data_IF_468112432460
#
_entry.id   IF_468112432460
#
_cell.length_a   1.000
_cell.length_b   1.000
_cell.length_c   1.000
_cell.angle_alpha   90.00
_cell.angle_beta   90.00
_cell.angle_gamma   90.00
#
_symmetry.space_group_name_H-M   'P 1'
#
loop_
_entity.id
_entity.type
_entity.pdbx_description
1 polymer ?
#
# COMPACT_ATOMS: atom_id res chain seq x y z
N UNK A 1 26.97 -2.76 -9.33
CA UNK A 1 25.89 -1.69 -8.60
C UNK A 1 26.87 -1.33 -7.16
N UNK A 2 27.11 0.40 -7.20
CA UNK A 2 28.09 0.83 -6.09
C UNK A 2 27.08 0.65 -4.79
N UNK A 3 27.15 0.84 -3.76
CA UNK A 3 26.54 1.09 -2.43
C UNK A 3 25.63 2.50 -2.51
N UNK A 4 26.28 3.53 -3.20
CA UNK A 4 25.48 4.83 -3.55
C UNK A 4 24.77 4.68 -4.39
N UNK A 5 24.41 3.76 -5.57
CA UNK A 5 23.76 3.63 -6.61
C UNK A 5 22.17 2.35 -5.48
N UNK A 6 22.37 1.59 -4.92
CA UNK A 6 21.32 1.27 -3.97
C UNK A 6 20.50 2.03 -3.38
N UNK A 7 21.47 2.90 -2.37
CA UNK A 7 21.04 3.94 -1.63
C UNK A 7 19.87 4.87 -2.56
N UNK A 8 20.43 5.29 -3.42
CA UNK A 8 19.71 6.51 -4.47
C UNK A 8 18.53 5.53 -4.54
N UNK A 9 18.92 4.50 -5.12
CA UNK A 9 17.51 3.87 -5.80
C UNK A 9 16.50 3.55 -4.23
N UNK A 10 16.71 3.21 -3.40
CA UNK A 10 16.22 2.86 -2.50
C UNK A 10 15.18 4.31 -1.66
N UNK A 11 15.63 5.17 -2.01
CA UNK A 11 15.46 6.74 -1.44
C UNK A 11 14.22 6.85 -2.60
N UNK A 12 14.79 6.74 -3.74
CA UNK A 12 13.94 6.76 -4.91
C UNK A 12 12.50 6.31 -4.67
N UNK A 13 12.04 4.89 -4.52
CA UNK A 13 11.33 4.04 -3.97
C UNK A 13 10.43 4.39 -3.21
N UNK A 14 11.55 5.15 -1.90
CA UNK A 14 10.63 4.93 -1.12
C UNK A 14 9.58 6.19 -0.80
N UNK A 15 10.70 7.64 -1.67
CA UNK A 15 10.07 8.82 -2.02
C UNK A 15 8.66 8.89 -2.63
N UNK A 16 8.84 7.84 -3.70
CA UNK A 16 7.30 7.68 -4.58
C UNK A 16 6.35 7.00 -4.03
N UNK A 17 6.50 6.16 -3.44
CA UNK A 17 5.63 5.22 -2.30
C UNK A 17 4.72 6.47 -1.47
N UNK A 18 5.69 7.36 -1.06
CA UNK A 18 5.06 8.07 -0.04
C UNK A 18 4.40 9.11 -0.34
N UNK A 19 4.76 9.72 -2.18
CA UNK A 19 4.08 10.77 -2.88
C UNK A 19 2.94 10.06 -3.36
N UNK A 20 2.73 8.58 -3.56
CA UNK A 20 1.42 8.39 -3.82
C UNK A 20 0.46 7.47 -2.15
N UNK A 21 1.08 7.39 -1.45
CA UNK A 21 0.54 6.60 -0.38
C UNK A 21 -0.31 8.06 0.36
N UNK A 22 0.67 8.96 0.36
CA UNK A 22 0.02 10.30 1.23
C UNK A 22 -1.61 11.05 0.59
N UNK A 23 -1.46 11.35 -0.85
CA UNK A 23 -2.12 11.66 -1.95
C UNK A 23 -3.97 10.47 -1.64
N UNK A 24 -3.20 8.97 -1.65
CA UNK A 24 -4.43 8.66 -1.57
C UNK A 24 -4.90 8.44 -0.07
N UNK A 25 -4.53 8.38 1.04
CA UNK A 25 -5.23 8.12 2.16
C UNK A 25 -6.28 9.29 2.50
N UNK A 26 -5.39 10.55 1.80
CA UNK A 26 -5.97 11.76 2.17
C UNK A 26 -7.52 12.13 1.01
N UNK A 27 -7.69 11.66 0.04
CA UNK A 27 -8.30 11.47 -0.88
C UNK A 27 -9.65 10.74 -0.38
N UNK A 28 -9.13 9.29 -0.13
CA UNK A 28 -9.75 8.37 0.49
C UNK A 28 -10.84 9.19 1.95
N UNK A 29 -10.13 9.65 2.86
CA UNK A 29 -10.53 10.32 4.23
C UNK A 29 -12.11 11.02 3.95
N UNK A 30 -11.16 12.21 2.46
CA UNK A 30 -11.73 13.52 2.32
C UNK A 30 -13.18 12.60 1.47
N UNK A 31 -12.84 11.79 0.64
CA UNK A 31 -13.93 10.92 0.12
C UNK A 31 -15.45 10.30 0.85
N UNK A 32 -14.66 9.69 2.01
CA UNK A 32 -15.56 8.68 2.76
C UNK A 32 -16.13 9.84 3.86
N UNK A 33 -15.78 10.86 4.32
CA UNK A 33 -16.09 12.29 4.86
C UNK A 33 -17.50 13.38 4.10
N UNK A 34 -17.04 13.39 2.96
CA UNK A 34 -17.99 14.08 2.15
C UNK A 34 -19.51 13.58 1.15
N UNK A 35 -18.66 12.21 1.15
CA UNK A 35 -19.78 11.42 0.45
C UNK A 35 -20.95 10.51 1.49
N UNK A 36 -19.69 9.66 2.12
CA UNK A 36 -20.97 9.31 3.26
C UNK A 36 -20.64 9.57 4.68
N UNK A 37 -19.94 10.70 4.72
CA UNK A 37 -20.79 11.41 6.05
C UNK A 37 -19.94 10.74 7.19
N UNK A 38 -18.71 9.99 7.30
CA UNK A 38 -18.36 9.48 8.19
C UNK A 38 -17.51 10.03 8.81
N UNK A 39 -16.93 10.50 10.06
CA UNK A 39 -16.28 11.51 10.57
C UNK A 39 -14.79 10.64 10.86
N UNK A 40 -13.72 11.29 10.68
CA UNK A 40 -12.16 10.92 10.77
C UNK A 40 -12.34 9.46 12.06
N UNK A 41 -12.84 10.18 12.71
CA UNK A 41 -12.57 9.70 14.85
C UNK A 41 -13.73 8.17 14.44
N UNK A 42 -14.52 8.13 13.64
CA UNK A 42 -15.49 7.00 13.43
C UNK A 42 -15.04 6.04 12.61
N UNK A 43 -13.89 6.12 11.47
CA UNK A 43 -13.32 4.85 10.55
C UNK A 43 -12.88 4.55 11.11
N UNK A 44 -12.27 3.95 12.34
CA UNK A 44 -11.74 2.68 12.86
C UNK A 44 -13.03 2.14 13.68
N UNK A 45 -13.99 2.69 13.89
CA UNK A 45 -15.32 2.06 14.42
C UNK A 45 -15.80 1.29 13.04
N UNK A 46 -16.53 2.22 12.04
CA UNK A 46 -16.62 1.65 10.89
C UNK A 46 -15.89 0.16 10.14
N UNK A 47 -14.70 0.15 10.50
CA UNK A 47 -14.20 -0.43 9.69
C UNK A 47 -13.83 -1.81 11.34
N UNK A 48 -13.81 -1.92 12.64
CA UNK A 48 -13.69 -3.25 13.21
C UNK A 48 -14.68 -3.53 14.10
N UNK A 49 -15.98 -2.51 13.95
CA UNK A 49 -17.37 -2.98 14.62
C UNK A 49 -18.16 -2.93 13.04
N UNK A 50 -18.44 -1.86 12.26
CA UNK A 50 -19.55 -2.43 11.53
C UNK A 50 -19.19 -2.99 10.27
N UNK A 51 -17.55 -3.16 10.09
CA UNK A 51 -17.12 -4.20 8.92
C UNK A 51 -17.68 -3.25 7.68
N UNK A 52 -17.85 -1.84 7.32
CA UNK A 52 -18.03 -1.41 6.42
C UNK A 52 -16.83 -1.43 5.05
N UNK A 53 -17.60 -2.45 4.34
CA UNK A 53 -16.79 -3.10 2.94
C UNK A 53 -16.49 -1.69 2.39
N UNK A 54 -17.55 -0.71 2.60
CA UNK A 54 -17.37 0.34 1.41
C UNK A 54 -16.55 1.02 1.84
N UNK A 55 -15.84 1.15 3.12
CA UNK A 55 -14.49 2.27 3.14
C UNK A 55 -13.40 1.55 2.85
N UNK A 56 -13.40 0.29 2.85
CA UNK A 56 -12.36 -0.36 2.44
C UNK A 56 -12.34 -0.24 1.20
N UNK A 57 -13.03 -0.69 0.42
CA UNK A 57 -13.13 -0.49 -1.04
C UNK A 57 -12.51 1.20 -1.51
N UNK A 58 -13.25 2.21 -1.06
CA UNK A 58 -12.59 3.56 -1.29
C UNK A 58 -11.26 3.57 -1.40
N UNK A 59 -10.76 2.82 0.02
CA UNK A 59 -9.07 3.14 0.03
C UNK A 59 -8.86 2.39 -1.25
N UNK A 60 -9.17 1.14 -1.58
CA UNK A 60 -8.65 0.61 -2.66
C UNK A 60 -8.26 1.09 -3.72
N UNK A 61 -9.88 1.56 -3.74
CA UNK A 61 -10.08 2.01 -5.42
C UNK A 61 -9.39 3.38 -5.65
N UNK A 62 -9.10 4.24 -4.63
CA UNK A 62 -8.28 5.63 -4.74
C UNK A 62 -6.59 5.02 -4.91
N UNK A 63 -6.49 4.07 -4.24
CA UNK A 63 -5.17 3.31 -4.10
C UNK A 63 -4.64 3.15 -5.44
N UNK A 64 -5.49 1.68 -6.12
CA UNK A 64 -5.55 1.71 -7.60
C UNK A 64 -5.54 2.84 -8.64
N UNK A 65 -6.43 3.97 -8.54
CA UNK A 65 -6.75 5.18 -9.23
C UNK A 65 -5.02 5.90 -9.39
N UNK A 66 -4.51 6.24 -8.07
CA UNK A 66 -3.38 7.46 -7.78
C UNK A 66 -2.24 6.31 -8.18
N UNK A 67 -2.31 5.05 -8.22
CA UNK A 67 -0.94 4.28 -8.75
C UNK A 67 -1.18 3.97 -10.08
N UNK A 68 -2.15 3.76 -10.67
CA UNK A 68 -2.40 3.74 -12.23
C UNK A 68 -2.03 5.28 -12.45
N UNK A 69 -2.17 6.57 -12.34
CA UNK A 69 -2.28 7.62 -12.62
C UNK A 69 -0.54 8.29 -12.11
N UNK A 70 -0.25 8.09 -11.41
CA UNK A 70 0.96 8.10 -10.72
C UNK A 70 2.43 7.36 -11.93
N UNK A 71 1.47 5.82 -12.18
CA UNK A 71 2.85 5.09 -12.71
C UNK A 71 3.23 5.79 -14.04
N UNK A 72 2.20 6.45 -15.05
CA UNK A 72 2.30 7.40 -16.02
C UNK A 72 3.21 8.25 -15.85
N UNK A 73 3.41 9.03 -14.63
CA UNK A 73 4.03 10.12 -14.47
C UNK A 73 5.72 9.61 -13.84
N UNK A 74 5.49 8.53 -12.96
CA UNK A 74 6.88 7.93 -12.89
C UNK A 74 7.99 7.33 -13.90
N UNK A 75 7.16 6.76 -14.78
CA UNK A 75 7.54 6.65 -16.06
C UNK A 75 8.24 7.16 -16.86
N UNK A 76 9.24 8.06 -16.72
CA UNK A 76 10.69 8.25 -17.31
C UNK A 76 11.17 6.28 -18.08
N UNK A 77 10.81 6.23 -18.92
CA UNK A 77 11.36 5.08 -19.68
C UNK A 77 12.37 4.57 -18.80
N UNK A 78 12.78 3.95 -18.18
CA UNK A 78 13.95 3.06 -17.93
C UNK A 78 14.49 2.52 -19.20
N UNK A 79 15.84 3.62 -19.35
CA UNK A 79 16.52 3.26 -20.97
C UNK A 79 16.31 1.65 -21.41
N UNK A 80 15.55 1.42 -22.15
CA UNK A 80 15.43 0.20 -22.78
C UNK A 80 16.58 -0.26 -23.63
N UNK A 81 17.58 -0.33 -23.02
CA UNK A 81 18.51 -0.79 -23.98
C UNK A 81 19.25 -2.03 -23.17
N UNK A 82 19.21 -3.00 -24.03
CA UNK A 82 19.84 -4.55 -24.14
C UNK A 82 20.02 -4.58 -23.19
N UNK A 83 19.44 -5.02 -21.62
CA UNK A 83 19.58 -5.08 -20.67
C UNK A 83 19.74 -7.07 -20.69
N UNK A 84 20.42 -7.58 -20.47
CA UNK A 84 20.28 -8.97 -20.13
C UNK A 84 19.55 -9.73 -19.18
N UNK A 85 18.59 -10.99 -19.18
CA UNK A 85 18.03 -11.89 -18.69
C UNK A 85 18.15 -11.54 -17.33
N UNK A 86 19.66 -11.84 -16.56
CA UNK A 86 20.15 -12.04 -15.40
C UNK A 86 20.28 -10.81 -14.66
N UNK A 87 20.20 -9.39 -15.80
CA UNK A 87 20.02 -8.13 -15.19
C UNK A 87 18.84 -7.81 -14.51
N UNK A 88 17.81 -8.19 -15.49
CA UNK A 88 16.39 -8.12 -15.41
C UNK A 88 15.75 -8.53 -14.38
N UNK A 89 15.85 -9.73 -14.02
CA UNK A 89 15.89 -10.73 -12.50
C UNK A 89 15.97 -10.17 -11.23
N UNK A 90 17.50 -9.80 -11.61
CA UNK A 90 18.21 -9.36 -10.27
C UNK A 90 16.83 -7.64 -10.00
N UNK A 91 16.73 -6.86 -10.81
CA UNK A 91 16.02 -5.53 -10.70
C UNK A 91 14.91 -5.88 -10.24
N UNK A 92 14.16 -7.50 -10.96
CA UNK A 92 12.39 -7.51 -10.68
C UNK A 92 12.67 -8.45 -8.61
N UNK A 93 14.08 -8.90 -8.81
CA UNK A 93 13.86 -9.18 -7.42
C UNK A 93 14.01 -8.58 -6.40
N UNK A 94 14.79 -7.10 -6.80
CA UNK A 94 14.95 -6.27 -5.75
C UNK A 94 13.39 -5.67 -5.66
N UNK A 95 12.43 -5.50 -6.75
CA UNK A 95 11.37 -4.56 -6.60
C UNK A 95 10.11 -5.35 -6.12
N UNK A 96 10.46 -7.32 -6.38
CA UNK A 96 9.67 -7.72 -4.94
C UNK A 96 10.00 -7.27 -3.56
N UNK A 97 11.65 -7.28 -3.39
CA UNK A 97 12.15 -7.55 -1.78
C UNK A 97 11.46 -5.76 -1.16
N UNK A 98 11.60 -4.80 -2.01
CA UNK A 98 11.15 -3.49 -1.74
C UNK A 98 9.94 -3.49 -1.56
N UNK A 99 9.23 -3.98 -2.38
CA UNK A 99 7.74 -4.28 -2.31
C UNK A 99 6.49 -4.81 -1.21
N UNK A 100 7.79 -5.94 -0.63
CA UNK A 100 7.21 -6.57 0.49
C UNK A 100 8.03 -5.82 2.00
N UNK A 101 8.92 -5.42 1.66
CA UNK A 101 9.15 -4.53 2.74
C UNK A 101 8.05 -3.52 3.23
N UNK A 102 7.85 -2.68 1.99
CA UNK A 102 6.86 -1.41 2.28
C UNK A 102 5.47 -1.97 2.77
N UNK A 103 5.05 -2.74 1.78
CA UNK A 103 3.47 -3.69 2.01
C UNK A 103 3.29 -3.72 3.88
N UNK A 104 4.66 -5.04 4.52
CA UNK A 104 4.53 -5.18 5.80
C UNK A 104 4.90 -4.24 6.53
N UNK A 105 5.70 -2.97 6.37
CA UNK A 105 5.39 -1.90 7.13
C UNK A 105 4.17 -0.76 7.04
N UNK A 106 3.53 -1.13 5.97
CA UNK A 106 1.97 -0.46 5.70
C UNK A 106 0.85 -1.11 6.74
N UNK A 107 1.25 -2.57 6.70
CA UNK A 107 -0.04 -4.00 7.54
C UNK A 107 0.74 -3.18 8.85
N UNK A 108 2.05 -2.85 9.68
CA UNK A 108 1.94 -2.83 10.72
C UNK A 108 2.04 -1.33 11.12
N UNK A 109 1.47 -0.42 10.61
CA UNK A 109 1.47 1.06 10.80
C UNK A 109 -0.11 1.19 10.87
N UNK A 110 -0.64 0.67 10.02
CA UNK A 110 -2.44 0.34 9.47
C UNK A 110 -2.83 -0.26 10.75
N UNK A 111 -2.62 -1.67 10.61
CA UNK A 111 -3.07 -2.66 11.61
C UNK A 111 -2.43 -2.57 12.80
N UNK A 112 -1.45 -2.08 13.03
CA UNK A 112 -1.09 -1.33 14.72
C UNK A 112 -1.44 -0.67 15.13
N UNK A 113 -1.94 0.50 14.13
CA UNK A 113 -2.93 1.59 14.49
C UNK A 113 -4.29 1.37 15.35
N UNK A 114 -5.29 0.46 14.97
CA UNK A 114 -5.93 -0.69 14.90
C UNK A 114 -6.51 -1.02 16.65
N UNK A 115 -7.90 -0.90 16.92
CA UNK A 115 -8.01 -1.13 18.79
C UNK A 115 -7.66 -3.19 18.49
N UNK A 116 -6.61 -3.36 18.67
CA UNK A 116 -6.88 -4.38 18.81
C UNK A 116 -6.86 -5.27 20.33
N UNK A 117 -7.43 -6.39 20.40
CA UNK A 117 -7.91 -6.64 21.74
C UNK A 117 -6.68 -7.24 22.96
N UNK A 118 -7.25 -6.69 24.13
CA UNK A 118 -5.86 -6.78 25.15
C UNK A 118 -4.69 -7.71 24.93
N UNK A 119 -3.92 -7.81 24.91
CA UNK A 119 -2.89 -9.11 24.56
C UNK A 119 -3.12 -9.95 23.26
N UNK A 120 -3.34 -9.13 22.32
CA UNK A 120 -3.38 -9.70 20.67
C UNK A 120 -2.64 -9.80 20.07
N UNK A 121 -1.89 -10.46 19.72
CA UNK A 121 -0.67 -10.15 18.51
C UNK A 121 -0.93 -9.40 17.64
N UNK A 122 0.11 -8.95 16.76
CA UNK A 122 -0.78 -8.23 15.05
C UNK A 122 -1.26 -9.95 14.56
N UNK A 123 -0.75 -10.82 14.12
CA UNK A 123 -1.16 -11.62 12.97
C UNK A 123 -2.54 -12.47 13.56
N UNK A 124 -2.31 -12.55 15.14
CA UNK A 124 -3.83 -13.30 15.46
C UNK A 124 -4.84 -12.35 15.46
N UNK A 125 -4.61 -10.88 15.16
CA UNK A 125 -5.90 -9.86 14.87
C UNK A 125 -5.92 -9.77 13.51
N UNK A 126 -4.95 -10.28 12.40
CA UNK A 126 -5.61 -10.67 11.21
C UNK A 126 -5.74 -11.34 10.99
N UNK A 127 -5.88 -12.61 11.14
CA UNK A 127 -5.81 -13.84 11.14
C UNK A 127 -7.28 -13.93 11.45
N UNK A 128 -8.26 -13.07 13.28
CA UNK A 128 -9.40 -13.26 13.88
C UNK A 128 -10.10 -12.34 12.78
N UNK A 129 -10.19 -10.86 12.37
CA UNK A 129 -10.60 -10.37 11.29
C UNK A 129 -10.70 -11.18 10.23
N UNK A 130 -9.60 -11.62 9.54
CA UNK A 130 -10.21 -12.27 8.25
C UNK A 130 -10.82 -13.34 7.54
N UNK A 131 -10.83 -14.52 8.52
CA UNK A 131 -10.84 -16.30 8.59
C UNK A 131 -12.28 -15.41 9.95
N UNK A 132 -12.18 -15.04 10.70
CA UNK A 132 -13.57 -15.74 11.83
C UNK A 132 -14.86 -14.38 11.55
N UNK A 133 -14.18 -13.29 11.00
CA UNK A 133 -15.28 -11.81 11.53
C UNK A 133 -15.37 -11.57 9.95
N UNK A 134 -14.50 -12.17 8.93
CA UNK A 134 -15.25 -11.92 7.52
C UNK A 134 -14.81 -10.26 7.43
N UNK A 135 -13.91 -9.53 7.66
CA UNK A 135 -14.09 -7.62 8.02
C UNK A 135 -13.56 -7.80 6.25
N UNK A 136 -14.49 -7.59 5.15
CA UNK A 136 -14.28 -7.48 4.22
C UNK A 136 -13.50 -5.84 3.81
N UNK A 137 -13.60 -4.71 5.02
CA UNK A 137 -13.12 -3.71 4.55
C UNK A 137 -11.88 -3.56 4.74
N UNK A 138 -11.14 -4.25 6.12
CA UNK A 138 -9.75 -4.76 6.12
C UNK A 138 -9.40 -5.30 5.05
N UNK A 139 -9.70 -6.33 4.48
CA UNK A 139 -9.34 -7.14 3.05
C UNK A 139 -9.07 -6.34 2.47
N UNK A 140 -9.50 -4.86 1.45
CA UNK A 140 -9.33 -4.47 0.70
C UNK A 140 -8.46 -3.41 0.97
N UNK A 141 -8.19 -2.57 2.55
CA UNK A 141 -7.43 -1.70 2.68
C UNK A 141 -5.71 -2.63 3.02
N UNK A 142 -5.96 -4.06 2.92
CA UNK A 142 -4.55 -4.75 3.18
C UNK A 142 -3.98 -5.28 1.18
N UNK A 143 -5.49 -4.54 0.59
CA UNK A 143 -5.08 -4.73 -0.88
C UNK A 143 -4.85 -3.73 -1.46
N UNK A 144 -5.17 -2.62 -0.93
CA UNK A 144 -4.33 -1.05 -1.00
C UNK A 144 -3.14 -0.90 -0.46
N UNK A 145 -2.60 -1.59 0.67
CA UNK A 145 -1.36 -1.31 1.10
C UNK A 145 -0.18 -2.01 0.14
N UNK A 146 -1.19 -3.27 -0.21
CA UNK A 146 0.00 -4.38 -1.41
C UNK A 146 -0.02 -3.31 -3.04
N UNK A 147 -0.99 -2.76 -3.17
CA UNK A 147 -0.90 -2.41 -4.67
C UNK A 147 -0.55 -1.35 -5.41
N UNK A 148 0.44 -0.06 -3.83
CA UNK A 148 0.55 1.25 -4.66
C UNK A 148 1.99 0.63 -4.53
N UNK A 149 2.80 0.20 -3.90
CA UNK A 149 4.35 -0.82 -3.82
C UNK A 149 4.82 -1.57 -4.88
N UNK A 150 3.52 -2.42 -5.03
CA UNK A 150 3.44 -3.29 -6.80
C UNK A 150 3.75 -2.62 -7.37
N UNK A 151 2.84 -1.59 -7.93
CA UNK A 151 3.01 -0.71 -9.13
C UNK A 151 3.70 0.26 -9.27
N UNK A 152 4.00 0.96 -7.67
CA UNK A 152 5.33 2.20 -7.98
C UNK A 152 6.33 1.53 -8.37
N UNK A 153 6.94 0.49 -7.64
CA UNK A 153 8.59 -0.64 -7.22
C UNK A 153 8.32 -0.47 -8.94
N UNK A 154 7.46 -1.57 -9.20
CA UNK A 154 7.69 -2.14 -10.55
C UNK A 154 7.88 -0.58 -11.80
N UNK A 155 7.27 0.33 -12.11
CA UNK A 155 7.60 1.41 -13.03
C UNK A 155 9.28 2.27 -12.60
N UNK A 156 9.73 2.42 -10.89
CA UNK A 156 10.81 2.52 -10.89
C UNK A 156 11.79 1.55 -11.46
N UNK A 157 11.60 0.52 -11.60
CA UNK A 157 13.02 -0.85 -11.33
C UNK A 157 12.89 -1.35 -12.55
N UNK A 158 11.68 -1.09 -13.39
CA UNK A 158 11.44 -1.58 -14.80
C UNK A 158 11.10 -0.72 -15.77
#
# INVERSE_FOLDING_TARGET
MTPTDLLSTLLTELGWNLAVWLPTVLASIAFIRLIMGVRVREIITEIEEHQTAAIGAVFFSVSLGFSLLLSRTIASPAVAMDTSWATAFTWLALALLVTLILFFMGVLVVFGSLARRRGEGLLAYIRREMREEHNLALSFIMGALFIVPAVVTYHVTL
#
